data_IF_917090008435
#
_entry.id   IF_917090008435
#
_cell.length_a   1.000
_cell.length_b   1.000
_cell.length_c   1.000
_cell.angle_alpha   90.00
_cell.angle_beta   90.00
_cell.angle_gamma   90.00
#
_symmetry.space_group_name_H-M   'P 1'
#
loop_
_entity.id
_entity.type
_entity.pdbx_description
1 polymer ?
#
# COMPACT_ATOMS: atom_id res chain seq x y z
N UNK A 1 31.29 -14.85 -0.78
CA UNK A 1 31.82 -14.17 -2.25
C UNK A 1 30.79 -13.91 -2.49
N UNK A 2 30.21 -12.02 -3.11
CA UNK A 2 29.53 -11.37 -3.63
C UNK A 2 29.74 -11.65 -5.32
N UNK A 3 28.61 -12.27 -5.78
CA UNK A 3 28.47 -12.28 -7.43
C UNK A 3 27.52 -11.54 -7.67
N UNK A 4 28.02 -10.83 -8.30
CA UNK A 4 26.90 -10.10 -9.22
C UNK A 4 27.68 -9.85 -10.73
N UNK A 5 26.59 -10.54 -11.83
CA UNK A 5 27.10 -10.74 -13.08
C UNK A 5 25.84 -11.57 -13.90
N UNK A 6 26.23 -11.30 -15.24
CA UNK A 6 25.01 -11.74 -16.20
C UNK A 6 24.68 -13.67 -15.76
N UNK A 7 23.31 -13.69 -16.56
CA UNK A 7 22.79 -14.94 -16.52
C UNK A 7 23.85 -16.63 -16.54
N UNK A 8 24.87 -16.12 -17.67
CA UNK A 8 25.91 -16.81 -17.82
C UNK A 8 26.96 -17.19 -17.35
N UNK A 9 27.63 -15.97 -17.00
CA UNK A 9 28.43 -15.89 -15.34
C UNK A 9 28.15 -16.58 -14.53
N UNK A 10 27.07 -16.58 -14.04
CA UNK A 10 26.72 -16.85 -12.94
C UNK A 10 26.11 -18.63 -13.01
N UNK A 11 25.86 -18.87 -14.13
CA UNK A 11 25.98 -20.09 -14.97
C UNK A 11 27.23 -21.12 -14.78
N UNK A 12 28.28 -20.08 -15.13
CA UNK A 12 29.56 -20.98 -15.38
C UNK A 12 29.84 -21.55 -13.41
N UNK A 13 29.96 -19.91 -13.08
CA UNK A 13 30.22 -20.64 -11.48
C UNK A 13 29.17 -21.16 -10.83
N UNK A 14 28.02 -21.52 -10.72
CA UNK A 14 27.77 -22.69 -10.28
C UNK A 14 27.38 -24.04 -10.89
N UNK A 15 27.78 -24.12 -12.08
CA UNK A 15 28.74 -24.73 -12.73
C UNK A 15 30.33 -25.83 -12.05
N UNK A 16 30.95 -24.64 -11.85
CA UNK A 16 32.07 -24.72 -11.27
C UNK A 16 32.45 -25.60 -9.55
N UNK A 17 31.22 -24.94 -8.95
CA UNK A 17 30.91 -25.52 -8.10
C UNK A 17 29.75 -26.45 -7.49
N UNK A 18 30.36 -27.58 -8.70
CA UNK A 18 29.29 -28.53 -8.81
C UNK A 18 27.80 -28.53 -8.00
N UNK A 19 26.68 -27.34 -8.03
CA UNK A 19 25.58 -27.15 -7.58
C UNK A 19 24.40 -27.72 -8.64
N UNK A 20 23.73 -28.81 -7.96
CA UNK A 20 22.95 -29.74 -8.83
C UNK A 20 22.09 -28.87 -9.87
N UNK A 21 21.90 -29.58 -11.72
CA UNK A 21 21.36 -28.78 -12.80
C UNK A 21 20.11 -27.89 -12.12
N UNK A 22 18.99 -28.51 -11.74
CA UNK A 22 17.91 -28.49 -10.83
C UNK A 22 18.33 -26.93 -9.92
N UNK A 23 18.56 -26.79 -9.00
CA UNK A 23 19.11 -25.21 -8.32
C UNK A 23 19.82 -24.37 -10.01
N UNK A 24 20.10 -25.09 -10.16
CA UNK A 24 21.11 -23.72 -11.13
C UNK A 24 19.60 -23.27 -11.73
N UNK A 25 18.72 -24.27 -12.80
CA UNK A 25 17.79 -23.82 -13.22
C UNK A 25 16.83 -22.77 -12.28
N UNK A 26 16.78 -22.87 -11.14
CA UNK A 26 15.94 -22.59 -10.20
C UNK A 26 16.54 -21.19 -9.54
N UNK A 27 17.92 -21.14 -8.93
CA UNK A 27 18.77 -19.38 -8.93
C UNK A 27 18.82 -18.68 -10.02
N UNK A 28 18.78 -19.46 -11.16
CA UNK A 28 18.67 -18.67 -12.80
C UNK A 28 17.15 -18.20 -12.97
N UNK A 29 16.16 -19.10 -12.79
CA UNK A 29 14.68 -18.14 -12.75
C UNK A 29 14.03 -17.22 -12.08
N UNK A 30 13.63 -16.31 -12.89
CA UNK A 30 12.72 -15.60 -12.32
C UNK A 30 11.65 -16.05 -11.05
N UNK A 31 11.98 -16.68 -10.25
CA UNK A 31 11.09 -17.23 -9.43
C UNK A 31 10.84 -16.68 -7.87
N UNK A 32 9.97 -15.84 -8.01
CA UNK A 32 9.53 -14.45 -6.92
C UNK A 32 9.35 -15.50 -5.25
N UNK A 33 9.57 -16.39 -5.54
CA UNK A 33 8.66 -16.93 -4.37
C UNK A 33 10.05 -17.30 -3.64
N UNK A 34 10.05 -16.85 -1.85
CA UNK A 34 11.04 -16.97 -0.69
C UNK A 34 11.35 -19.14 -1.07
N UNK A 35 12.28 -19.87 -1.25
CA UNK A 35 12.84 -20.86 -1.55
C UNK A 35 13.63 -21.22 -0.65
N UNK A 36 13.88 -22.27 -0.03
CA UNK A 36 15.10 -23.08 0.47
C UNK A 36 15.37 -24.27 0.46
N UNK A 37 16.49 -24.72 -0.05
CA UNK A 37 17.15 -25.99 -0.30
C UNK A 37 17.97 -26.33 0.47
N UNK A 38 17.94 -27.30 1.06
CA UNK A 38 19.28 -27.89 2.30
C UNK A 38 19.36 -29.49 1.23
N UNK A 39 21.25 -29.37 0.95
CA UNK A 39 21.46 -30.65 0.47
C UNK A 39 22.53 -30.84 1.40
N UNK A 40 23.14 -32.04 1.33
CA UNK A 40 24.24 -32.27 1.97
C UNK A 40 25.49 -31.24 2.75
N UNK A 41 25.57 -30.85 2.20
CA UNK A 41 26.91 -30.00 2.13
C UNK A 41 26.43 -28.59 2.09
N UNK A 42 25.17 -28.15 1.99
CA UNK A 42 24.86 -26.44 1.25
C UNK A 42 23.36 -26.45 1.76
N UNK A 43 23.36 -25.55 1.69
CA UNK A 43 21.64 -24.70 2.49
C UNK A 43 21.91 -23.25 1.01
N UNK A 44 20.42 -23.28 0.11
CA UNK A 44 20.46 -22.39 -0.67
C UNK A 44 18.73 -21.53 0.04
N UNK A 45 19.54 -20.44 0.36
CA UNK A 45 17.85 -19.47 0.62
C UNK A 45 17.86 -18.13 0.06
N UNK A 46 16.56 -18.23 -0.82
CA UNK A 46 16.31 -16.90 -1.78
C UNK A 46 15.10 -16.12 -0.83
N UNK A 47 15.19 -14.68 -0.69
CA UNK A 47 14.82 -14.28 -0.45
C UNK A 47 14.60 -12.84 -1.17
N UNK A 48 13.03 -12.13 -1.05
CA UNK A 48 12.92 -10.70 -1.55
C UNK A 48 13.81 -9.75 -0.81
N UNK A 49 14.07 -8.84 -1.63
CA UNK A 49 14.89 -7.63 -1.26
C UNK A 49 14.87 -6.21 -1.40
N UNK A 50 14.41 -4.56 -1.07
CA UNK A 50 14.45 -3.72 -1.74
C UNK A 50 14.52 -2.89 -1.04
N UNK A 51 15.60 -1.78 -1.65
CA UNK A 51 16.57 -0.63 -1.17
C UNK A 51 15.74 0.44 -0.49
N UNK A 52 14.78 0.54 -1.15
CA UNK A 52 14.10 1.85 -0.95
C UNK A 52 12.45 1.05 -1.01
N UNK A 53 11.33 1.72 -0.03
CA UNK A 53 9.85 1.39 -0.33
C UNK A 53 9.12 1.76 -1.52
N UNK A 54 10.10 2.70 -2.13
CA UNK A 54 8.65 3.55 -3.34
C UNK A 54 9.19 2.22 -4.69
N UNK A 55 10.44 1.41 -4.63
CA UNK A 55 10.91 0.40 -5.87
C UNK A 55 9.77 -0.18 -6.10
N UNK A 56 9.37 -0.15 -7.03
CA UNK A 56 7.89 -1.20 -7.80
C UNK A 56 8.58 -2.56 -7.84
N UNK A 57 9.73 -3.25 -7.97
CA UNK A 57 9.79 -4.32 -8.10
C UNK A 57 11.03 -4.71 -6.92
N UNK A 58 10.65 -6.07 -6.23
CA UNK A 58 11.70 -6.60 -5.18
C UNK A 58 12.56 -7.29 -5.88
N UNK A 59 14.29 -7.57 -5.58
CA UNK A 59 15.10 -8.29 -6.19
C UNK A 59 14.89 -9.34 -5.51
N UNK A 60 15.30 -10.41 -6.01
CA UNK A 60 15.34 -11.98 -5.45
C UNK A 60 16.93 -12.09 -5.14
N UNK A 61 17.30 -12.16 -3.74
CA UNK A 61 18.72 -12.40 -2.95
C UNK A 61 19.02 -13.84 -2.85
N UNK A 62 19.72 -14.48 -3.16
CA UNK A 62 19.86 -15.94 -3.14
C UNK A 62 21.57 -15.99 -2.25
N UNK A 63 21.08 -16.57 -0.99
CA UNK A 63 22.06 -17.08 -0.03
C UNK A 63 22.54 -18.62 -0.73
N UNK A 64 23.98 -19.05 -0.43
CA UNK A 64 24.29 -20.74 -0.46
C UNK A 64 25.19 -19.94 0.64
N UNK A 65 25.12 -20.94 1.42
CA UNK A 65 25.73 -21.35 2.58
C UNK A 65 26.24 -22.58 2.59
N UNK A 66 27.48 -22.60 2.57
CA UNK A 66 28.50 -24.23 2.53
C UNK A 66 29.05 -23.92 4.34
N UNK A 67 29.91 -24.63 4.73
CA UNK A 67 30.69 -25.31 6.10
C UNK A 67 31.59 -23.73 6.26
N UNK A 68 32.13 -23.25 5.15
CA UNK A 68 33.17 -22.02 5.79
C UNK A 68 32.74 -21.21 4.57
N UNK A 69 31.82 -20.99 4.06
CA UNK A 69 31.55 -19.90 2.92
C UNK A 69 30.14 -19.57 2.66
N UNK A 70 29.86 -18.19 2.50
CA UNK A 70 28.60 -17.84 1.88
C UNK A 70 28.79 -17.31 0.92
N UNK A 71 27.87 -17.75 -0.05
CA UNK A 71 28.05 -16.77 -1.29
C UNK A 71 26.82 -15.84 -1.58
N UNK A 72 26.84 -14.80 -2.01
CA UNK A 72 25.75 -13.70 -2.18
C UNK A 72 24.95 -13.84 -3.71
N UNK A 73 24.49 -14.11 -4.17
CA UNK A 73 23.88 -14.16 -5.89
C UNK A 73 22.69 -13.07 -6.16
N UNK A 74 22.98 -12.09 -6.97
CA UNK A 74 22.09 -11.02 -6.90
C UNK A 74 21.83 -10.80 -8.43
N UNK A 75 20.71 -10.98 -9.24
CA UNK A 75 21.08 -10.59 -10.38
C UNK A 75 20.33 -9.34 -10.86
N UNK A 76 20.36 -8.72 -10.18
CA UNK A 76 19.57 -7.20 -10.68
C UNK A 76 20.78 -6.32 -10.15
N UNK A 77 21.38 -5.36 -11.24
CA UNK A 77 22.40 -4.52 -11.13
C UNK A 77 21.89 -3.69 -10.28
N UNK A 78 20.79 -3.37 -9.73
CA UNK A 78 20.42 -2.47 -8.79
C UNK A 78 20.31 -2.54 -7.33
N UNK A 79 20.76 -3.67 -6.80
CA UNK A 79 21.34 -4.20 -5.80
C UNK A 79 22.49 -4.52 -5.41
N UNK A 80 23.22 -3.94 -4.66
CA UNK A 80 24.80 -4.28 -4.62
C UNK A 80 24.67 -4.12 -2.77
N UNK A 81 25.42 -4.74 -2.28
CA UNK A 81 26.03 -5.09 -0.80
C UNK A 81 26.71 -4.00 -0.25
N UNK A 82 27.46 -2.95 -0.84
CA UNK A 82 28.72 -2.83 -0.46
C UNK A 82 28.63 -1.39 0.75
N UNK A 83 27.02 -1.23 0.94
CA UNK A 83 26.36 -0.86 2.04
C UNK A 83 26.88 -1.92 3.52
N UNK A 84 26.16 -2.58 3.28
CA UNK A 84 26.23 -4.08 4.09
C UNK A 84 27.67 -4.25 4.75
N UNK A 85 28.31 -4.45 3.49
CA UNK A 85 30.03 -4.81 3.35
C UNK A 85 30.63 -3.75 4.44
N UNK A 86 30.28 -2.40 4.53
CA UNK A 86 30.78 -1.44 5.13
C UNK A 86 30.43 -1.27 6.67
N UNK A 87 29.16 -1.46 6.76
CA UNK A 87 29.06 -1.96 7.91
C UNK A 87 29.24 -3.24 8.77
N UNK A 88 29.64 -4.42 7.85
CA UNK A 88 30.22 -5.44 8.79
C UNK A 88 31.49 -5.19 8.79
N UNK A 89 32.37 -4.47 8.11
CA UNK A 89 33.94 -4.22 8.22
C UNK A 89 33.93 -3.17 9.18
N UNK A 90 33.24 -2.24 9.39
CA UNK A 90 33.11 -1.38 10.46
C UNK A 90 32.37 -1.99 12.30
N UNK A 91 31.51 -2.44 12.09
CA UNK A 91 31.35 -3.16 13.23
C UNK A 91 32.24 -4.22 14.00
N UNK A 92 31.77 -4.59 15.07
CA UNK A 92 32.30 -5.87 15.87
C UNK A 92 32.32 -7.07 15.02
N UNK A 93 33.29 -7.17 14.13
CA UNK A 93 34.05 -8.22 13.23
C UNK A 93 34.28 -9.18 14.11
N UNK A 94 34.66 -9.36 15.53
CA UNK A 94 35.24 -10.25 16.65
C UNK A 94 33.79 -10.90 17.20
N UNK A 95 32.45 -10.98 16.16
CA UNK A 95 31.19 -11.73 16.25
C UNK A 95 31.02 -12.41 15.66
N UNK A 96 31.95 -12.28 14.32
CA UNK A 96 31.42 -13.49 13.09
C UNK A 96 32.63 -14.21 12.99
N UNK A 97 32.33 -15.68 13.92
CA UNK A 97 33.10 -16.82 13.82
C UNK A 97 33.30 -17.97 12.94
N UNK A 98 31.72 -17.74 12.18
CA UNK A 98 31.61 -19.24 11.04
C UNK A 98 31.07 -18.31 9.87
N UNK A 99 31.28 -19.04 8.81
CA UNK A 99 29.87 -18.98 7.81
C UNK A 99 28.47 -18.80 8.09
N UNK A 100 27.96 -19.04 8.93
CA UNK A 100 27.05 -18.87 9.39
C UNK A 100 26.46 -18.16 10.21
N UNK A 101 27.61 -17.34 11.19
CA UNK A 101 27.20 -15.94 11.47
C UNK A 101 27.19 -14.79 10.66
N UNK A 102 28.07 -15.54 9.52
CA UNK A 102 28.14 -14.24 8.61
C UNK A 102 27.00 -14.33 7.72
N UNK A 103 26.13 -15.26 7.34
CA UNK A 103 24.68 -15.19 6.71
C UNK A 103 23.89 -14.45 8.35
N UNK A 104 23.84 -15.02 8.92
CA UNK A 104 23.00 -14.40 10.06
C UNK A 104 22.92 -12.82 10.19
N UNK A 105 24.25 -12.20 9.69
CA UNK A 105 24.50 -10.39 10.04
C UNK A 105 24.06 -10.27 8.94
N UNK A 106 24.44 -10.87 7.63
CA UNK A 106 23.64 -9.97 6.34
C UNK A 106 22.05 -10.48 6.21
N UNK A 107 21.41 -11.47 7.00
CA UNK A 107 19.93 -11.20 7.53
C UNK A 107 19.43 -10.33 8.15
N UNK A 108 20.01 -10.47 8.97
CA UNK A 108 20.01 -8.96 10.48
C UNK A 108 20.26 -7.56 9.60
N UNK A 109 20.75 -7.23 8.54
CA UNK A 109 21.00 -6.16 7.90
C UNK A 109 19.73 -5.85 6.89
N UNK A 110 19.69 -7.34 6.45
CA UNK A 110 18.16 -6.77 5.28
C UNK A 110 17.03 -6.43 6.14
N UNK A 111 16.71 -6.68 7.36
CA UNK A 111 15.93 -6.65 8.15
C UNK A 111 15.89 -5.72 8.70
N UNK A 112 16.80 -4.55 8.94
CA UNK A 112 17.63 -3.14 8.98
C UNK A 112 16.82 -2.47 8.09
N UNK A 113 17.06 -2.66 7.16
CA UNK A 113 17.06 -2.49 5.61
C UNK A 113 15.42 -2.36 5.42
N UNK A 114 14.75 -3.30 6.00
CA UNK A 114 13.37 -3.30 5.82
C UNK A 114 12.13 -2.65 7.18
N UNK A 115 13.16 -2.44 7.52
CA UNK A 115 12.56 -1.65 9.04
C UNK A 115 12.46 -0.19 8.75
N UNK A 116 13.40 0.48 7.86
CA UNK A 116 13.60 1.56 7.30
C UNK A 116 12.61 2.21 6.54
N UNK A 117 12.55 1.08 5.65
CA UNK A 117 11.65 1.13 4.32
C UNK A 117 9.63 1.21 5.19
N UNK A 118 9.88 0.42 6.06
CA UNK A 118 8.67 0.76 6.70
C UNK A 118 8.34 1.69 7.44
N UNK A 119 9.39 2.28 8.19
CA UNK A 119 9.13 3.84 9.02
C UNK A 119 8.73 4.72 7.48
N UNK A 120 9.55 4.80 6.49
CA UNK A 120 9.56 5.65 5.45
C UNK A 120 7.63 5.62 5.17
N UNK A 121 7.05 4.32 4.80
CA UNK A 121 5.54 3.80 4.05
C UNK A 121 5.17 4.63 5.34
N UNK A 122 5.46 4.42 7.11
CA UNK A 122 4.33 4.82 7.67
C UNK A 122 4.38 6.18 7.88
N UNK A 123 5.33 6.82 7.71
CA UNK A 123 5.35 8.44 7.89
C UNK A 123 4.59 8.83 6.48
N UNK A 124 4.48 8.19 5.46
CA UNK A 124 3.91 8.78 4.31
C UNK A 124 2.33 8.61 4.60
N UNK A 125 2.14 7.14 5.09
CA UNK A 125 0.66 7.05 5.54
C UNK A 125 -0.15 8.23 6.61
N UNK A 126 1.05 8.68 7.37
CA UNK A 126 0.78 9.76 8.47
C UNK A 126 0.42 11.07 7.97
N UNK A 127 1.07 11.54 6.86
CA UNK A 127 1.41 12.46 6.24
C UNK A 127 -0.17 12.66 5.38
N UNK A 128 -0.51 11.59 4.58
CA UNK A 128 -1.71 11.84 3.96
C UNK A 128 -3.27 11.48 4.82
N UNK A 129 -3.22 11.16 6.14
CA UNK A 129 -4.00 11.26 6.73
C UNK A 129 -4.01 12.38 7.63
N UNK A 130 -3.09 13.24 8.10
CA UNK A 130 -3.02 14.90 8.15
C UNK A 130 -3.95 15.78 7.27
N UNK A 131 -3.45 15.36 5.91
CA UNK A 131 -3.52 16.55 4.47
C UNK A 131 -5.46 16.16 4.44
N UNK A 132 -6.08 14.76 4.54
CA UNK A 132 -7.01 14.48 4.50
C UNK A 132 -7.88 14.75 5.38
N UNK A 133 -7.90 15.44 6.92
CA UNK A 133 -8.10 15.57 7.63
C UNK A 133 -8.49 17.00 7.60
N UNK A 134 -7.43 17.95 7.36
CA UNK A 134 -7.37 19.41 7.15
C UNK A 134 -8.28 20.04 6.17
N UNK A 135 -8.98 19.27 5.66
CA UNK A 135 -10.03 19.75 4.73
C UNK A 135 -10.00 20.30 3.66
N UNK A 136 -8.41 20.38 2.91
CA UNK A 136 -7.43 20.95 2.11
C UNK A 136 -8.09 20.48 0.65
N UNK A 137 -8.95 19.49 0.84
CA UNK A 137 -9.68 19.03 -0.38
C UNK A 137 -8.85 18.73 -1.47
N UNK A 138 -7.76 18.31 -2.03
CA UNK A 138 -6.96 18.06 -2.76
C UNK A 138 -6.16 16.87 -2.99
N UNK A 139 -6.57 16.09 -1.94
CA UNK A 139 -5.94 14.60 -2.04
C UNK A 139 -6.74 13.80 -2.74
N UNK A 140 -6.18 13.45 -3.97
CA UNK A 140 -6.74 12.79 -4.63
C UNK A 140 -7.18 10.95 -4.33
N UNK A 141 -8.46 10.66 -4.23
CA UNK A 141 -8.90 9.13 -4.28
C UNK A 141 -6.94 8.35 -4.79
N UNK A 142 -7.39 8.65 -5.70
CA UNK A 142 -5.68 7.81 -6.70
C UNK A 142 -4.25 8.14 -6.31
N UNK A 143 -4.10 8.74 -5.62
CA UNK A 143 -2.85 8.90 -4.80
C UNK A 143 -2.94 7.75 -2.91
N UNK A 144 -4.01 8.04 -2.74
CA UNK A 144 -4.52 6.62 -1.67
C UNK A 144 -3.89 5.55 -1.95
N UNK A 145 -5.08 5.47 -3.38
CA UNK A 145 -4.94 4.19 -3.75
C UNK A 145 -3.16 3.65 -4.43
N UNK A 146 -2.51 4.41 -4.89
CA UNK A 146 -1.44 4.35 -4.96
C UNK A 146 -0.15 3.78 -3.89
N UNK A 147 -0.44 4.77 -2.92
CA UNK A 147 0.10 4.47 -1.60
C UNK A 147 0.01 3.13 -1.23
N UNK A 148 -1.32 2.62 -1.44
CA UNK A 148 -1.63 1.32 -0.33
C UNK A 148 -1.66 0.29 -1.33
N UNK A 149 -1.46 0.24 -2.99
CA UNK A 149 -0.60 -0.42 -3.79
C UNK A 149 0.91 -0.85 -3.37
N UNK A 150 1.23 0.23 -3.49
CA UNK A 150 3.22 0.20 -3.05
C UNK A 150 3.17 -0.34 -1.36
N UNK A 151 1.96 -0.33 -0.25
CA UNK A 151 2.47 -1.11 0.63
C UNK A 151 1.73 -2.35 0.61
N UNK A 152 1.08 -2.64 -0.25
CA UNK A 152 0.36 -4.06 -0.34
C UNK A 152 1.67 -4.67 -0.95
N UNK A 153 2.55 -4.47 -2.01
CA UNK A 153 3.83 -5.04 -2.30
C UNK A 153 4.92 -5.17 -1.30
N UNK A 154 4.71 -3.99 -0.41
CA UNK A 154 6.13 -4.28 0.90
C UNK A 154 5.76 -5.41 1.46
N UNK A 155 3.91 -5.38 2.04
CA UNK A 155 3.69 -6.58 2.68
C UNK A 155 4.01 -8.10 2.28
N UNK A 156 3.64 -7.90 1.18
CA UNK A 156 4.27 -9.12 0.23
C UNK A 156 5.22 -9.79 0.59
N UNK A 157 6.01 -8.80 0.20
CA UNK A 157 7.76 -8.68 0.42
C UNK A 157 8.16 -8.96 1.70
N UNK A 158 7.56 -8.69 2.55
CA UNK A 158 7.82 -9.05 4.33
C UNK A 158 7.53 -10.33 4.97
N UNK A 159 6.14 -10.77 4.25
CA UNK A 159 5.24 -12.49 4.36
C UNK A 159 6.77 -13.24 3.17
N UNK A 160 6.34 -12.90 2.42
CA UNK A 160 7.99 -13.61 1.51
C UNK A 160 9.12 -14.14 2.28
N UNK A 161 9.47 -12.88 2.71
CA UNK A 161 10.73 -12.90 3.45
C UNK A 161 10.70 -13.33 4.86
N UNK A 162 9.62 -13.49 5.79
CA UNK A 162 9.11 -14.41 6.85
C UNK A 162 9.44 -15.69 6.70
N UNK A 163 8.79 -16.21 5.65
CA UNK A 163 8.58 -17.70 5.36
C UNK A 163 10.15 -18.08 4.97
N UNK A 164 10.75 -17.32 4.18
CA UNK A 164 11.89 -17.89 3.95
C UNK A 164 13.37 -17.90 4.96
N UNK A 165 12.78 -16.98 6.19
CA UNK A 165 13.29 -17.16 7.62
C UNK A 165 13.00 -18.60 8.23
N UNK A 166 11.69 -18.85 8.11
CA UNK A 166 11.00 -20.02 8.32
C UNK A 166 11.44 -21.33 7.92
N UNK A 167 11.15 -21.16 7.33
CA UNK A 167 12.09 -22.78 5.72
C UNK A 167 13.63 -22.79 6.69
N UNK A 168 14.03 -21.84 6.36
CA UNK A 168 15.62 -22.07 7.02
C UNK A 168 15.80 -22.43 8.37
N UNK A 169 15.14 -22.09 9.03
CA UNK A 169 15.34 -22.65 10.10
C UNK A 169 14.50 -23.97 10.70
N UNK A 170 13.50 -24.66 9.28
CA UNK A 170 12.87 -25.74 9.94
C UNK A 170 13.99 -26.88 9.04
N UNK A 171 14.16 -26.29 8.25
CA UNK A 171 15.00 -27.38 6.89
C UNK A 171 16.54 -27.40 7.05
N UNK A 172 17.10 -26.70 7.53
CA UNK A 172 18.79 -26.27 7.78
C UNK A 172 19.13 -27.47 8.84
N UNK A 173 20.09 -28.38 8.44
CA UNK A 173 20.49 -29.29 9.24
C UNK A 173 21.39 -28.85 10.86
N UNK A 174 21.36 -29.65 12.38
CA UNK A 174 21.71 -29.01 12.98
C UNK A 174 22.98 -28.69 12.96
N UNK A 175 23.74 -29.55 12.01
CA UNK A 175 25.29 -29.75 12.16
C UNK A 175 26.01 -28.35 11.57
N UNK A 176 25.05 -27.41 10.43
CA UNK A 176 25.64 -26.37 10.02
C UNK A 176 24.96 -25.06 10.60
N UNK A 177 23.85 -25.23 11.26
CA UNK A 177 23.78 -23.92 12.12
C UNK A 177 24.24 -24.22 13.68
N UNK A 178 24.96 -23.38 14.41
CA UNK A 178 25.10 -23.83 16.11
C UNK A 178 23.45 -23.56 16.66
N UNK A 179 23.11 -23.40 17.84
CA UNK A 179 22.06 -23.41 18.53
C UNK A 179 22.05 -21.97 19.06
N UNK A 180 23.28 -21.17 19.11
CA UNK A 180 23.65 -19.95 19.19
C UNK A 180 23.09 -19.06 18.31
N UNK A 181 23.48 -19.63 16.45
CA UNK A 181 23.17 -18.95 15.43
C UNK A 181 21.25 -19.49 15.05
N UNK A 182 20.74 -20.15 15.40
CA UNK A 182 19.49 -20.64 15.44
C UNK A 182 18.54 -19.99 16.64
N UNK A 183 18.99 -19.17 17.52
CA UNK A 183 18.74 -18.70 18.50
C UNK A 183 18.20 -16.90 17.42
N UNK A 184 19.39 -16.54 16.94
CA UNK A 184 19.48 -15.68 16.86
C UNK A 184 18.93 -15.36 15.22
N UNK A 185 18.35 -16.40 14.70
CA UNK A 185 17.92 -17.01 13.66
C UNK A 185 16.42 -16.73 13.54
N UNK A 186 15.88 -16.97 14.79
CA UNK A 186 14.62 -17.44 15.54
C UNK A 186 14.19 -15.66 15.99
N UNK A 187 15.05 -14.76 16.27
CA UNK A 187 15.16 -13.48 16.47
C UNK A 187 14.63 -12.77 15.70
N UNK A 188 15.81 -12.58 14.40
CA UNK A 188 15.37 -11.99 13.09
C UNK A 188 14.22 -12.68 12.47
N UNK A 189 13.69 -13.98 12.63
CA UNK A 189 12.24 -13.98 11.90
C UNK A 189 11.16 -13.63 12.84
N UNK A 190 11.21 -13.45 14.15
CA UNK A 190 9.94 -12.93 15.09
C UNK A 190 9.98 -11.38 14.73
N UNK A 191 10.97 -10.33 14.68
CA UNK A 191 11.36 -9.17 13.85
C UNK A 191 10.49 -9.60 12.51
N UNK A 192 11.23 -9.72 11.87
CA UNK A 192 10.27 -10.04 10.55
C UNK A 192 8.98 -10.23 10.36
N UNK A 193 8.39 -10.71 11.35
CA UNK A 193 7.09 -11.31 11.52
C UNK A 193 6.29 -10.04 12.21
N UNK A 194 6.69 -9.44 12.99
CA UNK A 194 6.11 -8.11 13.34
C UNK A 194 5.83 -6.87 12.54
N UNK A 195 7.34 -6.81 11.57
CA UNK A 195 6.86 -5.85 10.27
C UNK A 195 5.88 -6.56 9.67
N UNK A 196 5.83 -7.24 8.91
CA UNK A 196 4.89 -7.42 8.45
C UNK A 196 3.31 -7.80 8.77
N UNK A 197 3.36 -8.06 9.70
CA UNK A 197 2.07 -7.67 10.87
C UNK A 197 1.38 -6.18 11.14
N UNK A 198 2.51 -5.60 10.79
CA UNK A 198 2.37 -3.77 11.34
C UNK A 198 2.26 -2.89 9.94
N UNK A 199 2.96 -3.69 8.56
CA UNK A 199 2.84 -3.02 7.78
C UNK A 199 1.29 -3.40 7.08
N UNK A 200 0.33 -4.39 6.94
CA UNK A 200 -0.82 -5.05 7.00
C UNK A 200 -1.88 -3.93 7.61
N UNK A 201 -1.18 -3.60 8.65
CA UNK A 201 -1.98 -2.45 9.52
C UNK A 201 -2.07 -0.96 8.79
N UNK A 202 -1.34 -0.58 7.99
CA UNK A 202 -1.15 0.29 7.35
C UNK A 202 -1.88 0.21 6.26
N UNK A 203 -2.11 -1.11 5.71
CA UNK A 203 -3.28 -1.04 4.25
C UNK A 203 -4.33 -1.06 5.06
N UNK A 204 -4.71 -1.31 6.21
CA UNK A 204 -6.09 -1.34 7.16
C UNK A 204 -6.58 0.26 6.86
N UNK A 205 -5.58 0.80 7.67
CA UNK A 205 -5.31 2.50 7.84
C UNK A 205 -5.64 3.23 6.44
N UNK A 206 -5.10 2.57 5.63
CA UNK A 206 -5.21 3.48 4.34
C UNK A 206 -6.66 3.25 4.04
N UNK A 207 -7.20 1.53 3.63
CA UNK A 207 -8.57 1.66 3.44
C UNK A 207 -9.48 2.50 4.10
N UNK A 208 -9.37 2.67 5.59
CA UNK A 208 -10.42 3.47 6.63
C UNK A 208 -10.31 4.84 5.97
N UNK A 209 -8.88 5.40 5.58
CA UNK A 209 -9.21 6.84 5.22
C UNK A 209 -9.81 7.13 3.70
N UNK A 210 -9.75 6.28 2.63
CA UNK A 210 -10.14 5.94 1.63
C UNK A 210 -11.74 6.12 1.52
N UNK A 211 -12.34 5.17 2.56
CA UNK A 211 -13.93 5.09 2.86
C UNK A 211 -14.11 6.68 3.51
N UNK A 212 -13.14 7.23 4.50
CA UNK A 212 -13.54 8.33 4.99
C UNK A 212 -13.52 9.60 3.57
N UNK A 213 -12.64 9.95 2.92
CA UNK A 213 -12.76 10.71 1.54
C UNK A 213 -13.89 10.31 0.77
N UNK A 214 -14.72 9.34 0.74
CA UNK A 214 -15.47 8.76 -0.62
C UNK A 214 -16.99 9.12 0.68
N UNK A 215 -16.65 8.83 1.80
CA UNK A 215 -18.22 10.10 2.74
C UNK A 215 -18.41 11.11 2.84
N UNK A 216 -17.00 11.62 2.73
CA UNK A 216 -16.64 12.66 2.61
C UNK A 216 -17.07 13.80 1.42
N UNK A 217 -16.84 13.25 0.23
CA UNK A 217 -17.70 13.32 -0.90
C UNK A 217 -18.86 13.34 -1.33
N UNK A 218 -19.83 12.07 -0.62
CA UNK A 218 -20.91 11.79 -0.73
C UNK A 218 -21.73 13.08 0.14
N UNK A 219 -21.14 13.39 1.52
CA UNK A 219 -21.73 14.90 2.13
C UNK A 219 -22.14 15.61 0.86
N UNK A 220 -20.79 16.16 0.58
CA UNK A 220 -20.82 17.40 -0.50
C UNK A 220 -21.72 16.94 -1.21
N UNK A 221 -21.79 15.97 -1.95
CA UNK A 221 -22.66 15.86 -3.25
C UNK A 221 -24.39 16.08 -2.76
N UNK A 222 -24.25 15.17 -1.68
CA UNK A 222 -26.05 15.08 -0.88
C UNK A 222 -26.51 16.45 -0.69
N UNK A 223 -25.49 17.63 -0.03
CA UNK A 223 -25.81 19.11 0.00
C UNK A 223 -26.05 19.46 -1.23
N UNK A 224 -25.00 19.50 -2.20
CA UNK A 224 -25.62 20.12 -3.54
C UNK A 224 -26.95 19.44 -4.10
N UNK A 225 -27.32 18.32 -4.02
CA UNK A 225 -28.14 17.48 -4.39
C UNK A 225 -29.53 18.55 -3.98
N UNK A 226 -29.12 18.21 -2.71
CA UNK A 226 -30.57 18.85 -1.02
C UNK A 226 -30.85 20.62 -1.64
N UNK A 227 -30.17 21.48 -2.26
CA UNK A 227 -29.99 22.75 -2.23
C UNK A 227 -31.02 22.77 -3.82
N UNK A 228 -30.43 22.02 -4.66
CA UNK A 228 -31.38 21.78 -6.09
C UNK A 228 -32.36 21.07 -5.94
N UNK A 229 -33.09 20.16 -5.01
CA UNK A 229 -34.30 19.57 -4.84
C UNK A 229 -35.09 20.94 -3.71
N UNK A 230 -34.66 21.66 -3.13
CA UNK A 230 -34.96 23.06 -2.47
C UNK A 230 -35.32 24.23 -3.76
N UNK A 231 -34.94 24.14 -4.33
CA UNK A 231 -35.05 24.82 -5.60
C UNK A 231 -35.81 24.61 -6.42
N UNK A 232 -36.10 23.59 -7.08
CA UNK A 232 -36.84 22.46 -7.73
C UNK A 232 -38.21 23.02 -7.21
N UNK A 233 -38.60 22.42 -5.39
CA UNK A 233 -39.53 22.61 -4.97
C UNK A 233 -40.11 23.72 -5.03
N UNK A 234 -39.86 24.62 -4.90
CA UNK A 234 -39.91 26.55 -4.75
C UNK A 234 -40.25 26.78 -6.56
N UNK A 235 -39.42 26.18 -7.61
CA UNK A 235 -39.75 27.12 -8.82
C UNK A 235 -40.95 25.72 -9.42
N UNK A 236 -41.34 24.86 -9.36
CA UNK A 236 -41.97 23.90 -10.03
C UNK A 236 -43.40 24.32 -9.70
N UNK A 237 -43.75 24.79 -8.61
CA UNK A 237 -45.25 24.79 -8.38
C UNK A 237 -45.59 26.68 -8.77
N UNK A 238 -44.48 27.14 -9.02
CA UNK A 238 -44.82 28.64 -9.61
C UNK A 238 -44.55 28.46 -11.08
N UNK A 239 -43.91 27.56 -11.67
CA UNK A 239 -43.73 27.19 -13.21
C UNK A 239 -45.12 26.72 -13.52
N UNK A 240 -45.57 26.30 -12.86
CA UNK A 240 -47.00 25.16 -13.20
C UNK A 240 -47.99 26.61 -13.29
N UNK A 241 -48.04 27.91 -12.35
CA UNK A 241 -49.57 28.96 -12.32
C UNK A 241 -48.44 29.50 -13.46
N UNK A 242 -47.45 29.66 -13.82
CA UNK A 242 -47.32 30.80 -14.54
C UNK A 242 -47.65 29.90 -16.00
N UNK A 243 -47.35 28.44 -16.34
CA UNK A 243 -47.81 28.00 -17.18
C UNK A 243 -49.14 27.76 -18.04
N UNK A 244 -49.85 28.05 -16.65
CA UNK A 244 -51.64 28.09 -16.93
C UNK A 244 -51.98 29.03 -17.46
N UNK A 245 -51.18 30.33 -16.61
CA UNK A 245 -51.86 31.63 -17.51
C UNK A 245 -51.41 32.27 -18.49
N UNK A 246 -49.79 31.16 -18.48
CA UNK A 246 -49.09 31.19 -20.30
C UNK A 246 -50.16 30.72 -21.55
N UNK A 247 -51.33 29.95 -21.10
CA UNK A 247 -52.01 29.23 -21.93
C UNK A 247 -53.12 30.26 -22.89
N UNK A 248 -53.19 30.23 -24.53
CA UNK A 248 -54.45 31.06 -24.85
C UNK A 248 -55.31 30.22 -25.35
N UNK A 249 -56.58 29.70 -23.62
CA UNK A 249 -57.32 29.74 -24.13
C UNK A 249 -58.67 30.75 -24.14
N UNK A 250 -59.74 30.96 -25.11
CA UNK A 250 -60.24 31.47 -25.77
C UNK A 250 -61.37 31.71 -24.60
N UNK A 251 -61.44 31.16 -23.30
CA UNK A 251 -62.71 31.32 -22.52
C UNK A 251 -61.60 31.53 -20.99
N UNK A 252 -60.87 32.47 -20.51
CA UNK A 252 -60.11 32.71 -18.87
C UNK A 252 -61.08 33.44 -18.04
N UNK A 253 -62.22 33.27 -16.92
CA UNK A 253 -62.66 33.92 -16.77
C UNK A 253 -61.53 34.67 -16.04
N UNK A 254 -60.45 34.21 -15.00
CA UNK A 254 -59.73 35.20 -14.21
C UNK A 254 -58.91 36.35 -14.97
N UNK A 255 -58.83 36.20 -16.16
CA UNK A 255 -57.94 37.55 -16.68
C UNK A 255 -58.92 38.40 -17.31
N UNK A 256 -60.10 38.30 -17.42
CA UNK A 256 -61.00 39.36 -16.99
C UNK A 256 -61.14 40.41 -16.36
N UNK A 257 -60.54 40.09 -14.91
CA UNK A 257 -60.48 40.76 -13.55
C UNK A 257 -59.69 41.78 -13.50
N UNK A 258 -59.88 43.01 -13.30
CA UNK A 258 -58.67 44.04 -13.20
C UNK A 258 -57.61 44.14 -12.16
N UNK A 259 -57.66 43.36 -11.25
CA UNK A 259 -56.45 42.80 -10.18
C UNK A 259 -56.46 41.15 -10.20
N UNK A 260 -56.91 40.64 -11.36
CA UNK A 260 -56.26 39.05 -11.19
C UNK A 260 -54.61 38.71 -11.44
N UNK A 261 -53.95 40.15 -12.22
CA UNK A 261 -52.63 40.14 -12.27
C UNK A 261 -52.21 40.21 -11.00
N UNK A 262 -52.54 41.65 -10.32
CA UNK A 262 -51.67 41.41 -8.79
C UNK A 262 -51.70 40.50 -7.88
N UNK A 263 -53.19 39.80 -8.09
CA UNK A 263 -53.96 38.53 -6.73
C UNK A 263 -52.90 37.36 -6.81
N UNK A 264 -52.94 37.18 -9.12
CA UNK A 264 -51.92 35.87 -9.35
C UNK A 264 -50.09 36.50 -8.68
N UNK A 265 -49.97 37.50 -8.69
CA UNK A 265 -48.37 37.40 -8.39
C UNK A 265 -48.40 37.69 -7.02
N UNK A 266 -49.10 38.19 -5.52
CA UNK A 266 -48.96 38.32 -4.48
C UNK A 266 -49.27 36.41 -4.45
N UNK A 267 -50.26 35.84 -5.06
CA UNK A 267 -50.25 34.70 -4.38
C UNK A 267 -48.99 33.70 -4.69
N UNK A 268 -48.54 33.56 -5.61
CA UNK A 268 -47.02 33.34 -5.73
C UNK A 268 -45.64 33.66 -5.21
N UNK A 269 -46.31 34.88 -4.84
CA UNK A 269 -45.13 35.06 -3.41
C UNK A 269 -45.30 34.53 -2.35
N UNK A 270 -46.55 34.54 -1.72
CA UNK A 270 -46.76 34.35 -0.84
C UNK A 270 -46.53 32.41 -0.58
N UNK A 271 -46.75 31.90 -1.89
CA UNK A 271 -46.77 30.07 -2.22
C UNK A 271 -45.12 30.18 -1.81
N UNK A 272 -44.33 30.79 -2.58
CA UNK A 272 -42.72 31.09 -2.23
C UNK A 272 -42.21 30.97 -1.00
N UNK A 273 -42.99 31.80 -0.10
CA UNK A 273 -42.47 32.25 1.04
C UNK A 273 -42.63 30.75 1.96
N UNK A 274 -43.81 30.65 1.40
CA UNK A 274 -44.76 29.59 2.38
C UNK A 274 -43.72 28.37 2.15
N UNK A 275 -43.54 27.67 1.24
CA UNK A 275 -42.34 26.63 0.88
C UNK A 275 -40.94 26.81 1.27
N UNK A 276 -40.65 28.32 1.45
CA UNK A 276 -38.99 28.48 2.06
C UNK A 276 -39.43 27.89 3.57
N UNK A 277 -40.47 28.86 4.19
CA UNK A 277 -40.27 28.65 5.36
C UNK A 277 -40.33 26.82 6.12
N UNK A 278 -41.43 26.83 5.00
CA UNK A 278 -41.82 25.20 5.75
C UNK A 278 -40.54 24.30 5.56
N UNK A 279 -39.59 24.57 4.23
CA UNK A 279 -38.23 23.96 3.97
C UNK A 279 -37.23 24.07 5.18
N UNK A 280 -37.36 25.25 5.13
CA UNK A 280 -36.46 26.03 6.52
C UNK A 280 -36.72 25.19 7.67
N UNK A 281 -38.27 24.94 8.17
CA UNK A 281 -38.09 24.48 9.30
C UNK A 281 -37.78 22.74 9.10
N UNK A 282 -38.12 22.23 8.44
CA UNK A 282 -37.78 21.26 7.90
C UNK A 282 -36.24 20.22 8.34
N UNK A 283 -35.46 21.66 8.54
CA UNK A 283 -34.20 21.00 8.05
C UNK A 283 -33.27 20.83 7.15
N UNK A 284 -34.21 21.17 5.45
CA UNK A 284 -33.78 20.93 4.32
C UNK A 284 -32.45 22.02 4.09
N UNK A 285 -32.48 23.18 4.78
CA UNK A 285 -31.21 24.37 4.92
C UNK A 285 -29.74 24.00 5.69
N UNK A 286 -29.88 22.59 6.34
CA UNK A 286 -28.75 22.23 7.10
C UNK A 286 -27.82 21.38 6.60
#
# INVERSE_FOLDING_TARGET
>A
LDIQGTSEELTHFLKERQIPPFLRRRVLSSQRFPSVFSGNDYVLLSVPARKTWVQKRSVSITFILFAQEVITLCRDEGYNFDGERKQLAEGDTASIRSASDLLIALLDSLVETNICNFIEARSQTENLSLHVDNASGKISEQTILDTRRQINHLVNQFEDFFYGLADLHALTPHAMLSDAVREKLRDIRDAQNHLAKNALRLVTRLSELLQHCQFVLQQQTDQRLRQLTVLSAIFMPLTLITGVYGMNFAYMPETGWRYGYYATLAGMVWLAIFLWITLKRKGWFR
#
